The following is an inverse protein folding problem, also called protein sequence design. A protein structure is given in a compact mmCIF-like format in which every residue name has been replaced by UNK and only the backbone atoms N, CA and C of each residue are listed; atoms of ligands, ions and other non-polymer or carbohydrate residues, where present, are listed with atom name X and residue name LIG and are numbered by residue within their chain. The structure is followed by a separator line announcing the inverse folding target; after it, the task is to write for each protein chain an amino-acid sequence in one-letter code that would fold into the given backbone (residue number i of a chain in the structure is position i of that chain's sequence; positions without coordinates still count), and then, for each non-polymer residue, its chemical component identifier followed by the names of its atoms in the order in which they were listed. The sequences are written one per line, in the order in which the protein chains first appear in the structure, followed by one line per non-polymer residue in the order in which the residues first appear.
data_IF_249231873931
#
_entry.id   IF_249231873931
#
_cell.length_a   1.000
_cell.length_b   1.000
_cell.length_c   1.000
_cell.angle_alpha   90.00
_cell.angle_beta   90.00
_cell.angle_gamma   90.00
#
_symmetry.space_group_name_H-M   'P 1'
#
loop_
_entity.id
_entity.type
_entity.pdbx_description
1 polymer ?
#
# COMPACT_ATOMS: atom_id res chain seq x y z
N UNK A 1 -89.44 -16.83 -17.93
CA UNK A 1 -90.13 -17.89 -17.56
C UNK A 1 -91.03 -18.09 -18.82
N UNK A 2 -90.69 -18.82 -19.79
CA UNK A 2 -90.96 -19.08 -20.63
C UNK A 2 -92.97 -19.73 -20.86
N UNK A 3 -93.47 -19.56 -19.49
CA UNK A 3 -95.09 -19.98 -19.53
C UNK A 3 -95.83 -18.65 -20.02
N UNK A 4 -97.07 -19.30 -20.58
CA UNK A 4 -98.06 -18.25 -21.19
C UNK A 4 -98.95 -17.81 -20.18
N UNK A 5 -99.00 -17.96 -18.75
CA UNK A 5 -99.53 -17.53 -17.59
C UNK A 5 -98.53 -17.00 -16.67
N UNK A 6 -98.86 -16.39 -15.84
CA UNK A 6 -98.06 -15.47 -14.62
C UNK A 6 -99.01 -15.37 -13.74
N UNK A 7 -98.68 -16.23 -12.37
CA UNK A 7 -99.83 -16.06 -11.47
C UNK A 7 -98.74 -15.15 -10.58
N UNK A 8 -99.61 -14.31 -9.86
CA UNK A 8 -98.77 -13.24 -9.29
C UNK A 8 -99.99 -12.69 -7.11
N UNK A 9 -100.08 -13.13 -6.65
CA UNK A 9 -100.89 -13.53 -5.26
C UNK A 9 -99.33 -12.32 -4.03
N UNK A 10 -100.30 -11.57 -3.62
CA UNK A 10 -100.24 -10.94 -2.56
C UNK A 10 -101.07 -10.95 -1.10
N UNK A 11 -100.42 -11.81 0.02
CA UNK A 11 -101.08 -12.40 1.09
C UNK A 11 -100.60 -11.36 1.97
N UNK A 12 -102.21 -10.63 2.82
CA UNK A 12 -101.77 -9.47 3.47
C UNK A 12 -102.55 -10.32 4.42
N UNK A 13 -101.01 -10.24 6.02
CA UNK A 13 -101.97 -10.24 6.83
C UNK A 13 -101.64 -8.46 8.15
N UNK A 14 -102.13 -8.99 9.18
CA UNK A 14 -101.86 -8.02 10.11
C UNK A 14 -100.78 -7.29 10.86
N UNK A 15 -99.88 -8.24 10.41
CA UNK A 15 -98.20 -8.04 10.75
C UNK A 15 -97.52 -8.32 9.98
N UNK A 16 -97.54 -8.97 8.66
CA UNK A 16 -96.78 -9.42 7.76
C UNK A 16 -97.39 -9.42 6.64
N UNK A 17 -96.94 -8.79 5.22
CA UNK A 17 -97.27 -9.00 3.91
C UNK A 17 -96.19 -9.82 3.26
N UNK A 18 -96.76 -10.67 2.91
CA UNK A 18 -96.17 -11.91 1.48
C UNK A 18 -96.69 -11.78 0.55
N UNK A 19 -95.44 -11.78 -0.86
CA UNK A 19 -95.71 -11.61 -2.29
C UNK A 19 -95.09 -13.03 -2.96
N UNK A 20 -95.94 -13.85 -3.57
CA UNK A 20 -95.78 -15.48 -4.14
C UNK A 20 -96.04 -14.88 -5.83
N UNK A 21 -94.79 -15.46 -6.73
CA UNK A 21 -95.09 -15.41 -7.65
C UNK A 21 -94.57 -17.09 -8.44
N UNK A 22 -95.52 -17.87 -9.35
CA UNK A 22 -96.30 -19.19 -9.56
C UNK A 22 -96.10 -19.78 -8.59
N UNK A 23 -97.16 -19.99 -6.81
CA UNK A 23 -96.79 -20.07 -6.32
C UNK A 23 -95.50 -20.33 -4.99
N UNK A 24 -94.11 -19.80 -5.56
CA UNK A 24 -92.67 -18.84 -5.22
C UNK A 24 -92.80 -18.00 -4.06
N UNK A 25 -92.85 -18.30 -2.92
CA UNK A 25 -92.40 -17.14 -2.28
C UNK A 25 -91.07 -16.25 -2.80
N UNK A 26 -91.24 -14.66 -3.00
CA UNK A 26 -90.84 -13.99 -3.92
C UNK A 26 -90.48 -12.51 -2.55
N UNK A 27 -89.33 -11.90 -2.76
CA UNK A 27 -89.22 -10.82 -2.00
C UNK A 27 -90.09 -9.71 -2.62
N UNK A 28 -90.69 -8.60 -1.88
CA UNK A 28 -90.91 -7.09 -2.67
C UNK A 28 -90.03 -6.44 -3.62
N UNK A 29 -88.94 -6.63 -3.62
CA UNK A 29 -87.74 -6.05 -4.78
C UNK A 29 -88.16 -6.43 -6.12
N UNK A 30 -87.54 -8.20 -5.57
CA UNK A 30 -87.76 -9.41 -6.95
C UNK A 30 -89.50 -8.64 -7.59
N UNK A 31 -90.46 -8.91 -6.69
CA UNK A 31 -91.53 -8.45 -7.78
C UNK A 31 -91.34 -7.30 -8.41
N UNK A 32 -91.43 -6.10 -7.49
CA UNK A 32 -90.88 -4.67 -8.22
C UNK A 32 -90.02 -4.75 -9.39
N UNK A 33 -89.02 -5.51 -9.47
CA UNK A 33 -87.96 -6.06 -10.37
C UNK A 33 -88.60 -6.50 -11.67
N UNK A 34 -89.40 -6.98 -11.51
CA UNK A 34 -89.83 -8.00 -12.88
C UNK A 34 -91.44 -7.07 -13.04
N UNK A 35 -91.98 -6.40 -12.41
CA UNK A 35 -93.01 -5.63 -12.82
C UNK A 35 -92.13 -4.32 -13.65
N UNK A 36 -91.38 -3.83 -12.95
CA UNK A 36 -90.65 -2.80 -13.55
C UNK A 36 -89.84 -2.95 -14.85
N UNK A 37 -89.35 -4.12 -15.13
CA UNK A 37 -89.11 -5.43 -16.38
C UNK A 37 -89.85 -5.26 -17.42
N UNK A 38 -91.19 -5.99 -16.88
CA UNK A 38 -92.37 -5.57 -17.96
C UNK A 38 -92.71 -4.23 -17.77
N UNK A 39 -92.50 -3.27 -17.89
CA UNK A 39 -92.73 -2.02 -18.06
C UNK A 39 -94.01 -1.60 -17.56
N UNK A 40 -94.23 -2.03 -16.34
CA UNK A 40 -95.05 -1.60 -15.13
C UNK A 40 -94.04 -0.85 -13.64
N UNK A 41 -94.07 0.46 -14.15
CA UNK A 41 -93.30 1.25 -13.28
C UNK A 41 -94.22 1.73 -12.33
N UNK A 42 -93.55 1.75 -10.79
CA UNK A 42 -94.00 2.62 -10.02
C UNK A 42 -94.34 3.68 -9.49
N UNK A 43 -93.81 4.68 -10.57
CA UNK A 43 -93.66 5.57 -10.78
C UNK A 43 -94.42 6.72 -11.60
N UNK A 44 -95.11 5.66 -12.65
CA UNK A 44 -96.16 5.94 -13.60
C UNK A 44 -97.51 5.88 -13.16
N UNK A 45 -97.88 6.99 -12.50
CA UNK A 45 -99.10 6.98 -11.81
C UNK A 45 -100.51 7.21 -13.20
N UNK A 46 -100.01 6.83 -14.43
CA UNK A 46 -101.28 6.98 -15.18
C UNK A 46 -101.73 5.82 -15.45
N UNK A 47 -101.60 4.91 -14.84
CA UNK A 47 -101.75 3.57 -15.84
C UNK A 47 -102.73 3.26 -14.74
N UNK A 48 -104.14 3.86 -13.70
CA UNK A 48 -104.81 3.72 -13.09
C UNK A 48 -105.68 4.90 -12.63
N UNK A 49 -107.29 5.16 -13.50
CA UNK A 49 -107.43 6.49 -12.83
C UNK A 49 -108.78 6.31 -11.95
N UNK A 50 -108.13 6.70 -10.29
CA UNK A 50 -109.41 6.47 -9.62
C UNK A 50 -110.86 7.33 -9.51
N UNK A 51 -111.92 6.61 -9.51
CA UNK A 51 -112.90 7.51 -9.46
C UNK A 51 -113.01 9.09 -8.74
N UNK A 52 -112.97 10.14 -8.68
CA UNK A 52 -113.38 11.11 -7.84
C UNK A 52 -111.62 12.44 -8.15
N UNK A 53 -111.08 11.65 -8.55
CA UNK A 53 -109.32 12.42 -8.59
C UNK A 53 -109.02 13.24 -10.30
N UNK A 54 -110.49 12.91 -10.96
CA UNK A 54 -110.50 13.95 -12.42
C UNK A 54 -110.41 14.92 -12.18
N UNK A 55 -111.01 15.81 -11.31
CA UNK A 55 -111.43 17.31 -11.05
C UNK A 55 -110.09 17.63 -10.54
N UNK A 56 -109.43 17.29 -9.16
CA UNK A 56 -108.66 18.22 -8.56
C UNK A 56 -107.57 18.17 -8.82
N UNK A 57 -106.79 16.80 -8.74
CA UNK A 57 -105.19 16.82 -8.62
C UNK A 57 -104.34 16.19 -9.95
N UNK A 58 -105.27 15.58 -10.32
CA UNK A 58 -104.43 14.46 -11.82
C UNK A 58 -104.01 15.23 -13.38
N UNK A 59 -105.56 15.51 -13.38
CA UNK A 59 -105.43 16.16 -15.06
C UNK A 59 -105.39 17.62 -14.55
N UNK A 60 -105.35 18.43 -13.64
CA UNK A 60 -105.71 19.87 -13.87
C UNK A 60 -104.05 19.90 -13.43
N UNK A 61 -103.58 19.26 -12.73
CA UNK A 61 -101.98 19.10 -12.65
C UNK A 61 -101.12 19.11 -13.88
N UNK A 62 -101.54 18.37 -14.98
CA UNK A 62 -101.21 17.61 -15.86
C UNK A 62 -100.95 18.73 -17.10
N UNK A 63 -102.41 19.82 -16.87
CA UNK A 63 -102.75 20.87 -17.74
C UNK A 63 -102.20 22.12 -17.60
N UNK A 64 -101.79 22.48 -15.51
CA UNK A 64 -101.33 23.65 -15.10
C UNK A 64 -99.70 23.29 -15.04
N UNK A 65 -98.80 21.99 -15.27
CA UNK A 65 -97.68 22.01 -15.12
C UNK A 65 -96.73 22.67 -15.94
N UNK A 66 -95.60 23.18 -15.00
CA UNK A 66 -95.02 24.13 -15.49
C UNK A 66 -93.81 23.14 -16.67
N UNK A 67 -93.43 23.25 -17.73
CA UNK A 67 -92.71 22.49 -18.92
C UNK A 67 -91.00 21.61 -18.10
N UNK A 68 -90.70 22.27 -17.10
CA UNK A 68 -89.77 21.15 -16.29
C UNK A 68 -90.65 19.53 -15.69
N UNK A 69 -91.70 19.73 -15.20
CA UNK A 69 -92.17 18.70 -14.53
C UNK A 69 -93.05 18.03 -15.31
N UNK A 70 -93.34 18.31 -16.72
CA UNK A 70 -93.71 17.56 -17.42
C UNK A 70 -92.69 17.35 -17.86
N UNK A 71 -91.73 17.50 -18.35
CA UNK A 71 -90.26 17.00 -18.86
C UNK A 71 -89.84 15.62 -17.90
N UNK A 72 -89.88 16.09 -16.68
CA UNK A 72 -89.50 15.04 -15.58
C UNK A 72 -90.44 13.91 -15.93
N UNK A 73 -91.75 14.23 -16.19
CA UNK A 73 -93.27 13.40 -16.17
C UNK A 73 -92.63 12.42 -17.55
N UNK A 74 -91.90 13.14 -19.05
CA UNK A 74 -91.76 12.26 -20.19
C UNK A 74 -90.57 11.03 -19.81
N UNK A 75 -89.55 11.61 -18.79
CA UNK A 75 -88.59 10.87 -18.83
C UNK A 75 -88.84 9.62 -17.77
N UNK A 76 -89.72 10.18 -17.07
CA UNK A 76 -90.31 8.71 -16.16
C UNK A 76 -91.04 7.99 -16.81
N UNK A 77 -91.79 8.38 -17.93
CA UNK A 77 -92.97 7.19 -18.60
C UNK A 77 -92.28 6.96 -19.79
N UNK A 78 -90.70 7.74 -20.37
CA UNK A 78 -89.60 6.78 -20.92
C UNK A 78 -88.84 6.15 -20.13
N UNK A 79 -88.75 5.50 -18.88
CA UNK A 79 -88.06 4.49 -18.20
C UNK A 79 -86.97 5.32 -17.84
N UNK A 80 -86.35 6.30 -18.68
CA UNK A 80 -84.88 6.87 -18.71
C UNK A 80 -84.56 7.46 -17.03
N UNK A 81 -85.40 7.41 -16.33
CA UNK A 81 -85.17 7.24 -14.41
C UNK A 81 -84.21 6.28 -14.00
N UNK A 82 -84.56 5.44 -14.40
CA UNK A 82 -83.84 3.85 -13.86
C UNK A 82 -82.36 3.88 -14.21
N UNK A 83 -81.86 4.42 -15.88
CA UNK A 83 -81.12 4.46 -16.57
C UNK A 83 -80.17 5.37 -15.75
N UNK A 84 -80.67 7.03 -15.78
CA UNK A 84 -79.33 7.42 -15.13
C UNK A 84 -79.33 7.85 -13.88
N UNK A 85 -80.45 7.11 -13.07
CA UNK A 85 -79.90 6.77 -11.59
C UNK A 85 -78.19 5.67 -11.81
N UNK A 86 -79.14 4.55 -12.46
CA UNK A 86 -77.36 3.28 -12.80
C UNK A 86 -76.38 3.86 -13.26
N UNK A 87 -76.29 5.22 -14.25
CA UNK A 87 -75.28 5.85 -14.54
C UNK A 87 -74.77 6.58 -13.91
N UNK A 88 -75.41 7.08 -13.08
CA UNK A 88 -74.67 8.28 -11.49
C UNK A 88 -74.08 7.33 -10.69
N UNK A 89 -74.63 6.22 -10.06
CA UNK A 89 -73.83 5.23 -9.49
C UNK A 89 -72.40 4.75 -9.65
N UNK A 90 -72.54 4.34 -11.08
CA UNK A 90 -71.73 3.29 -12.25
C UNK A 90 -70.57 4.88 -12.54
N UNK A 91 -70.93 5.98 -12.09
CA UNK A 91 -69.94 7.37 -12.79
C UNK A 91 -69.22 7.34 -11.31
N UNK A 92 -70.08 7.59 -10.33
CA UNK A 92 -69.01 7.38 -8.44
C UNK A 92 -68.61 5.77 -8.73
N UNK A 93 -68.42 4.74 -9.06
CA UNK A 93 -67.35 3.85 -8.99
C UNK A 93 -66.62 3.96 -9.72
N UNK A 94 -66.45 4.59 -11.35
CA UNK A 94 -65.09 4.86 -11.78
C UNK A 94 -64.38 5.98 -11.17
N UNK A 95 -64.83 6.84 -10.51
CA UNK A 95 -64.53 8.01 -10.09
C UNK A 95 -63.40 7.87 -8.93
N UNK A 96 -64.37 6.67 -7.95
CA UNK A 96 -63.73 6.01 -6.38
C UNK A 96 -62.26 5.06 -7.47
N UNK A 97 -62.58 4.65 -8.00
CA UNK A 97 -61.01 3.39 -9.09
C UNK A 97 -60.46 4.50 -9.67
N UNK A 98 -60.54 5.59 -9.97
CA UNK A 98 -59.25 6.16 -10.65
C UNK A 98 -58.98 7.12 -9.12
N UNK A 99 -59.74 7.52 -8.54
CA UNK A 99 -58.83 8.32 -7.26
C UNK A 99 -58.00 6.59 -6.50
N UNK A 100 -58.56 5.55 -6.26
CA UNK A 100 -58.09 4.68 -5.90
C UNK A 100 -56.28 3.84 -6.69
N UNK A 101 -56.79 4.10 -7.66
CA UNK A 101 -55.80 3.86 -9.21
C UNK A 101 -53.91 5.12 -8.57
N UNK A 102 -54.68 6.27 -9.02
CA UNK A 102 -53.75 6.96 -8.93
C UNK A 102 -52.91 7.47 -7.46
N UNK A 103 -53.92 7.01 -6.43
CA UNK A 103 -53.00 7.20 -5.35
C UNK A 103 -52.03 6.21 -4.83
N UNK A 104 -52.46 4.67 -5.58
CA UNK A 104 -51.82 3.58 -5.81
C UNK A 104 -50.47 3.91 -6.46
N UNK A 105 -50.75 4.76 -8.02
CA UNK A 105 -49.70 4.40 -8.71
C UNK A 105 -48.70 5.33 -7.85
N UNK A 106 -49.18 6.74 -7.38
CA UNK A 106 -48.25 7.42 -6.35
C UNK A 106 -47.47 7.00 -5.50
N UNK A 107 -48.37 6.64 -4.28
CA UNK A 107 -47.30 5.59 -3.51
C UNK A 107 -46.10 4.44 -4.11
N UNK A 108 -46.76 4.06 -5.45
CA UNK A 108 -45.66 2.95 -6.00
C UNK A 108 -44.25 3.69 -6.34
N UNK A 109 -44.63 4.94 -7.27
CA UNK A 109 -43.60 5.82 -7.38
C UNK A 109 -42.97 6.91 -6.03
N UNK A 110 -43.71 7.08 -5.35
CA UNK A 110 -42.60 7.82 -3.90
C UNK A 110 -41.72 6.64 -3.13
N UNK A 111 -42.05 4.81 -3.00
CA UNK A 111 -41.24 3.88 -2.85
C UNK A 111 -40.51 3.89 -3.57
N UNK A 112 -40.04 3.87 -5.24
CA UNK A 112 -39.41 3.88 -5.68
C UNK A 112 -38.13 4.90 -5.93
N UNK A 113 -38.97 5.79 -5.87
CA UNK A 113 -38.02 7.15 -5.30
C UNK A 113 -37.12 6.75 -4.69
N UNK A 114 -38.14 7.20 -2.94
CA UNK A 114 -36.86 6.85 -2.27
C UNK A 114 -36.00 6.12 -2.08
N UNK A 115 -36.59 4.89 -2.50
CA UNK A 115 -35.16 3.69 -2.58
C UNK A 115 -33.99 4.13 -3.33
N UNK A 116 -34.29 4.46 -4.58
CA UNK A 116 -32.94 5.20 -5.78
C UNK A 116 -32.38 6.92 -4.87
N UNK A 117 -33.01 7.43 -3.89
CA UNK A 117 -32.53 8.24 -3.25
C UNK A 117 -31.30 7.53 -2.21
N UNK A 118 -32.04 6.25 -1.34
CA UNK A 118 -30.89 6.08 -0.74
C UNK A 118 -29.91 5.07 -1.32
N UNK A 119 -30.16 4.68 -2.90
CA UNK A 119 -29.35 4.29 -3.29
C UNK A 119 -28.18 5.01 -3.73
N UNK A 120 -28.78 6.23 -4.10
CA UNK A 120 -27.57 7.70 -4.84
C UNK A 120 -27.20 8.36 -3.63
N UNK A 121 -27.27 8.13 -2.65
CA UNK A 121 -26.59 8.89 -1.30
C UNK A 121 -25.78 8.01 -0.58
N UNK A 122 -26.34 6.58 -0.61
CA UNK A 122 -24.96 5.49 -0.39
C UNK A 122 -23.38 5.85 -1.55
N UNK A 123 -23.94 5.56 -2.71
CA UNK A 123 -23.16 5.81 -3.68
C UNK A 123 -22.44 7.48 -3.47
N UNK A 124 -22.67 8.60 -3.50
CA UNK A 124 -22.24 9.76 -2.82
C UNK A 124 -21.10 9.61 -1.82
N UNK A 125 -21.56 8.79 -0.91
CA UNK A 125 -21.00 8.81 0.29
C UNK A 125 -19.36 7.99 -0.27
N UNK A 126 -19.76 6.51 -0.62
CA UNK A 126 -18.75 5.71 -0.89
C UNK A 126 -17.82 6.31 -2.20
N UNK A 127 -18.27 7.13 -3.16
CA UNK A 127 -17.02 7.79 -4.03
C UNK A 127 -16.96 9.34 -2.98
N UNK A 128 -17.43 10.04 -1.50
CA UNK A 128 -16.30 10.79 -1.25
C UNK A 128 -15.68 10.23 -0.47
N UNK A 129 -15.26 8.81 0.28
CA UNK A 129 -14.22 8.16 1.11
C UNK A 129 -13.77 7.75 -0.07
N UNK A 130 -13.86 7.32 -1.19
CA UNK A 130 -12.41 6.88 -2.33
C UNK A 130 -11.98 8.21 -2.54
N UNK A 131 -12.45 9.42 -3.27
CA UNK A 131 -11.52 10.65 -3.05
C UNK A 131 -10.77 10.78 -1.74
N UNK A 132 -11.06 10.60 -0.81
CA UNK A 132 -10.21 10.82 0.70
C UNK A 132 -9.10 10.02 0.24
N UNK A 133 -9.31 8.30 0.47
CA UNK A 133 -8.57 7.56 -0.29
C UNK A 133 -7.23 7.61 -1.12
N UNK A 134 -7.81 8.65 -2.13
CA UNK A 134 -7.02 8.60 -3.35
C UNK A 134 -6.21 10.13 -3.10
N UNK A 135 -6.63 10.99 -2.41
CA UNK A 135 -6.14 12.05 -1.63
C UNK A 135 -4.67 11.52 -0.59
N UNK A 136 -5.43 10.39 0.17
CA UNK A 136 -3.81 9.75 1.32
C UNK A 136 -3.25 9.04 0.63
N UNK A 137 -3.52 8.53 -1.00
CA UNK A 137 -2.65 7.83 -1.79
C UNK A 137 -1.84 8.75 -2.65
N UNK A 138 -2.07 10.06 -2.70
CA UNK A 138 -1.29 10.97 -3.55
C UNK A 138 -0.30 11.20 -2.24
N UNK A 139 -0.72 11.97 -1.29
CA UNK A 139 -0.18 12.34 -0.64
C UNK A 139 1.08 11.14 0.31
N UNK A 140 0.89 10.23 0.62
CA UNK A 140 1.77 8.86 0.64
C UNK A 140 2.97 8.94 -0.53
N UNK A 141 2.40 9.00 -2.06
CA UNK A 141 3.37 9.05 -2.50
C UNK A 141 4.33 9.94 -2.81
N UNK A 142 4.06 11.24 -2.36
CA UNK A 142 4.61 12.30 -2.28
C UNK A 142 5.42 12.98 -1.76
N UNK A 143 5.62 11.85 -0.41
CA UNK A 143 6.02 11.94 0.89
C UNK A 143 6.94 10.26 0.72
N UNK A 144 6.80 9.28 -0.10
CA UNK A 144 7.76 8.75 -0.05
C UNK A 144 8.72 8.61 -1.13
N UNK A 145 8.52 9.44 -2.28
CA UNK A 145 9.19 10.01 -3.41
C UNK A 145 10.55 11.16 -2.35
N UNK A 146 9.93 12.25 -1.55
CA UNK A 146 10.91 12.33 -0.54
C UNK A 146 11.76 11.59 0.53
N UNK A 147 11.28 10.92 0.84
CA UNK A 147 11.74 9.91 1.89
C UNK A 147 13.22 9.20 0.90
N UNK A 148 13.01 8.54 -0.16
CA UNK A 148 13.94 8.40 -1.10
C UNK A 148 14.80 8.91 -1.76
N UNK A 149 14.24 10.17 -1.79
CA UNK A 149 15.26 11.75 -2.43
C UNK A 149 16.89 11.55 -1.02
N UNK A 150 15.66 11.48 0.06
CA UNK A 150 16.30 12.05 1.39
C UNK A 150 17.20 10.65 1.23
N UNK A 151 16.54 9.56 1.55
CA UNK A 151 17.32 8.48 1.69
C UNK A 151 18.79 7.96 0.39
N UNK A 152 18.68 8.15 -0.44
CA UNK A 152 19.49 8.10 -1.51
C UNK A 152 20.75 9.32 -1.51
N UNK A 153 20.46 10.70 -1.14
CA UNK A 153 21.10 11.49 -0.65
C UNK A 153 22.03 11.07 0.77
N UNK A 154 21.75 10.97 1.48
CA UNK A 154 22.49 10.15 3.35
C UNK A 154 23.59 9.00 2.70
N UNK A 155 23.09 8.32 1.70
CA UNK A 155 23.51 7.02 1.38
C UNK A 155 24.76 7.67 0.29
N UNK A 156 24.58 8.53 -0.31
CA UNK A 156 25.51 9.22 -1.37
C UNK A 156 27.12 10.03 -0.40
N UNK A 157 26.31 10.66 0.68
CA UNK A 157 27.05 11.31 1.64
C UNK A 157 27.98 10.24 2.05
N UNK A 158 27.10 9.51 3.00
CA UNK A 158 27.96 8.23 3.56
C UNK A 158 28.96 7.68 2.67
N UNK A 159 28.80 7.37 1.31
CA UNK A 159 29.42 6.70 0.36
C UNK A 159 30.50 7.13 -0.05
N UNK A 160 30.65 8.60 0.02
CA UNK A 160 31.46 9.97 -0.55
C UNK A 160 32.49 9.96 0.68
N UNK A 161 31.70 9.75 2.12
CA UNK A 161 33.01 9.75 3.13
C UNK A 161 33.62 8.96 3.23
N UNK A 162 33.26 7.47 3.14
CA UNK A 162 33.71 6.59 2.96
C UNK A 162 35.21 6.34 2.16
N UNK A 163 34.74 6.80 1.10
CA UNK A 163 35.59 6.66 -0.45
C UNK A 163 36.41 7.92 0.10
N UNK A 164 36.66 9.00 0.64
CA UNK A 164 37.39 10.06 1.09
C UNK A 164 38.10 9.21 2.07
N UNK A 165 37.71 8.60 3.45
CA UNK A 165 38.54 7.58 4.40
C UNK A 165 39.16 6.76 3.16
N UNK A 166 38.80 5.83 2.57
CA UNK A 166 39.48 5.07 1.51
C UNK A 166 41.09 5.51 0.96
N UNK A 167 40.52 7.18 0.18
CA UNK A 167 41.70 7.74 -0.13
C UNK A 167 43.11 8.31 0.53
N UNK A 168 42.40 8.25 1.79
CA UNK A 168 43.52 8.99 2.76
C UNK A 168 44.41 7.55 3.21
N UNK A 169 43.86 6.29 3.20
CA UNK A 169 44.22 5.17 4.06
C UNK A 169 45.13 4.89 2.77
N UNK A 170 45.24 4.88 1.77
CA UNK A 170 45.56 4.72 0.41
C UNK A 170 46.76 5.87 0.07
N UNK A 171 46.52 6.93 0.72
CA UNK A 171 47.37 7.80 0.54
C UNK A 171 48.71 7.69 1.40
N UNK A 172 48.07 7.24 3.10
CA UNK A 172 49.07 7.02 3.96
C UNK A 172 49.91 5.76 3.90
N UNK A 173 49.30 4.55 2.92
CA UNK A 173 49.86 3.46 2.73
C UNK A 173 51.13 3.75 1.39
N UNK A 174 50.47 4.46 0.40
CA UNK A 174 51.87 4.95 -0.46
C UNK A 174 52.60 6.20 0.24
N UNK A 175 52.47 6.74 1.19
CA UNK A 175 53.31 7.45 1.74
C UNK A 175 54.72 6.53 2.78
N UNK A 176 53.88 5.30 3.62
CA UNK A 176 54.58 4.60 4.34
C UNK A 176 55.32 3.89 3.62
N UNK A 177 54.81 2.91 2.30
CA UNK A 177 55.61 2.77 1.26
C UNK A 177 56.83 3.03 0.81
N UNK A 178 56.41 4.55 0.63
CA UNK A 178 57.72 5.42 -0.10
C UNK A 178 58.65 5.42 1.15
N UNK A 179 58.15 5.38 2.02
CA UNK A 179 58.86 5.89 3.32
C UNK A 179 59.57 4.73 3.52
N UNK A 180 59.24 3.65 3.71
CA UNK A 180 60.34 2.26 3.92
C UNK A 180 60.96 1.88 2.82
N UNK A 181 60.65 2.30 1.37
CA UNK A 181 61.56 2.23 0.20
C UNK A 181 63.17 3.08 0.27
N UNK A 182 62.31 4.55 0.87
CA UNK A 182 63.89 5.27 0.93
C UNK A 182 64.58 4.52 2.33
N UNK A 183 64.14 4.56 3.51
CA UNK A 183 64.61 3.58 4.06
C UNK A 183 65.68 2.75 3.90
N UNK A 184 65.06 2.03 3.24
CA UNK A 184 65.70 0.67 2.79
C UNK A 184 66.90 0.94 1.38
N UNK A 185 66.59 1.68 0.74
CA UNK A 185 67.73 2.28 0.26
C UNK A 185 68.89 3.07 0.61
N UNK A 186 68.46 3.82 1.89
CA UNK A 186 69.75 4.25 2.51
C UNK A 186 70.16 3.27 3.48
N UNK A 187 69.66 2.19 3.88
CA UNK A 187 69.94 1.10 4.93
C UNK A 187 71.08 0.22 3.97
N UNK A 188 70.24 -0.10 2.28
CA UNK A 188 71.53 -0.64 1.94
C UNK A 188 72.67 0.35 1.46
N UNK A 189 72.56 1.06 0.92
CA UNK A 189 73.71 1.97 0.47
C UNK A 189 74.76 2.11 1.90
N UNK A 190 74.34 2.34 3.07
CA UNK A 190 75.03 2.52 4.38
C UNK A 190 75.83 0.99 4.45
N UNK A 191 74.72 -0.35 4.22
CA UNK A 191 75.21 -1.72 4.54
C UNK A 191 76.33 -1.91 3.43
N UNK A 192 76.49 -1.42 2.26
CA UNK A 192 77.52 -1.57 0.79
C UNK A 192 78.59 -0.69 1.59
N UNK A 193 78.40 0.62 2.03
CA UNK A 193 79.72 1.49 2.68
C UNK A 193 80.42 0.85 3.51
N UNK A 194 79.73 0.17 4.60
CA UNK A 194 79.77 -0.75 5.73
C UNK A 194 80.98 -2.41 5.29
N UNK A 195 80.37 -3.22 3.90
CA UNK A 195 80.95 -3.96 3.45
C UNK A 195 81.96 -3.94 2.70
N UNK A 196 82.46 -2.30 2.18
CA UNK A 196 83.32 -1.74 1.75
C UNK A 196 84.45 -1.22 2.50
N UNK A 197 84.09 -0.94 3.50
CA UNK A 197 85.33 -0.65 5.01
C UNK A 197 85.64 -2.17 5.48
N UNK A 198 84.69 -2.61 5.82
CA UNK A 198 85.36 -4.10 5.97
C UNK A 198 86.02 -4.83 5.25
N UNK A 199 86.07 -4.72 3.64
CA UNK A 199 86.66 -5.66 2.99
C UNK A 199 88.23 -4.74 2.88
N UNK A 200 88.18 -3.52 3.09
CA UNK A 200 89.51 -2.57 3.26
C UNK A 200 90.17 -3.09 4.56
N UNK A 201 89.69 -2.94 5.76
CA UNK A 201 90.43 -3.71 6.47
C UNK A 201 90.84 -4.47 6.81
N UNK A 202 89.97 -5.80 5.82
CA UNK A 202 90.64 -7.13 5.85
C UNK A 202 92.03 -7.18 4.91
N UNK A 203 91.69 -6.53 4.16
CA UNK A 203 92.62 -6.42 3.39
C UNK A 203 93.93 -5.99 4.46
N UNK A 204 93.53 -5.03 4.49
CA UNK A 204 94.85 -4.47 5.39
C UNK A 204 95.42 -5.48 7.03
N UNK A 205 94.47 -5.83 7.33
CA UNK A 205 94.81 -7.20 8.15
C UNK A 205 95.65 -8.10 7.97
N UNK A 206 95.33 -8.42 6.00
CA UNK A 206 95.96 -9.45 6.37
C UNK A 206 97.61 -9.01 5.56
N UNK A 207 97.52 -7.76 5.18
CA UNK A 207 98.80 -7.27 4.58
C UNK A 207 99.82 -6.83 5.61
N UNK A 208 99.06 -6.57 6.72
CA UNK A 208 99.72 -6.22 8.45
C UNK A 208 100.23 -7.81 8.97
N UNK A 209 99.13 -8.64 8.66
CA UNK A 209 99.67 -10.19 9.24
C UNK A 209 101.20 -10.98 8.24
N UNK A 210 101.37 -10.61 6.75
CA UNK A 210 102.30 -10.95 5.92
C UNK A 210 103.41 -10.21 6.70
N UNK A 211 103.52 -8.99 6.43
CA UNK A 211 104.62 -7.94 7.39
C UNK A 211 104.71 -8.48 8.51
N UNK A 212 103.75 -8.94 9.41
CA UNK A 212 104.16 -9.40 10.79
C UNK A 212 105.05 -10.68 10.76
N UNK A 213 104.68 -11.33 9.40
CA UNK A 213 105.20 -12.45 9.29
C UNK A 213 106.69 -12.59 8.47
N UNK A 214 107.03 -11.59 8.00
CA UNK A 214 108.20 -11.19 7.09
C UNK A 214 108.77 -10.55 8.33
N UNK A 215 108.44 -9.70 9.02
CA UNK A 215 109.57 -9.25 10.74
C UNK A 215 109.92 -10.36 11.68
N UNK A 216 109.06 -11.47 11.46
CA UNK A 216 109.16 -12.22 12.27
C UNK A 216 110.20 -13.40 11.84
N UNK A 217 110.10 -13.58 10.93
CA UNK A 217 111.35 -14.32 10.05
C UNK A 217 112.77 -13.30 10.09
N UNK A 218 112.92 -12.16 9.65
CA UNK A 218 113.65 -11.20 9.82
C UNK A 218 114.62 -11.53 11.08
N UNK A 219 113.52 -11.19 11.99
CA UNK A 219 113.82 -11.31 13.33
C UNK A 219 114.35 -12.64 13.79
N UNK A 220 113.96 -13.99 13.31
CA UNK A 220 114.97 -15.39 13.87
C UNK A 220 116.12 -15.17 12.91
N UNK A 221 116.13 -14.43 12.06
CA UNK A 221 117.19 -14.72 11.00
C UNK A 221 118.32 -13.61 12.02
N UNK A 222 118.03 -12.66 11.95
CA UNK A 222 118.67 -11.90 13.11
C UNK A 222 119.23 -12.01 14.15
N UNK A 223 118.58 -13.01 15.26
CA UNK A 223 118.70 -13.84 16.09
C UNK A 223 119.83 -15.03 15.64
N UNK A 224 119.84 -16.03 14.48
CA UNK A 224 120.46 -16.46 14.09
C UNK A 224 122.08 -15.79 13.75
N UNK A 225 122.19 -14.65 13.21
CA UNK A 225 123.17 -13.93 12.79
C UNK A 225 123.78 -13.54 14.44
N UNK A 226 123.26 -12.69 15.41
CA UNK A 226 123.61 -12.35 16.44
C UNK A 226 124.21 -13.73 17.24
N UNK A 227 123.32 -14.87 17.24
CA UNK A 227 123.81 -16.09 17.95
C UNK A 227 125.38 -16.44 17.31
N UNK A 228 125.15 -16.91 15.95
CA UNK A 228 126.30 -16.98 15.07
C UNK A 228 127.58 -15.88 15.50
N UNK A 229 127.15 -14.70 15.97
CA UNK A 229 128.40 -13.12 16.06
C UNK A 229 128.87 -13.61 17.49
N UNK A 230 127.66 -13.80 18.49
CA UNK A 230 127.89 -14.33 19.90
C UNK A 230 128.97 -15.42 20.13
N UNK A 231 128.58 -16.53 19.28
CA UNK A 231 129.66 -17.69 19.27
C UNK A 231 131.10 -17.27 18.60
N UNK A 232 131.01 -16.40 17.96
CA UNK A 232 132.56 -16.28 16.98
C UNK A 232 133.22 -14.94 17.98
N UNK A 233 132.39 -14.33 18.95
CA UNK A 233 133.02 -13.45 19.91
C UNK A 233 133.53 -14.68 21.56
N UNK A 234 132.61 -15.74 21.80
CA UNK A 234 133.01 -16.23 22.72
C UNK A 234 134.45 -17.20 22.07
N UNK A 235 134.25 -17.72 20.72
CA UNK A 235 135.22 -18.34 20.49
C UNK A 235 136.51 -17.42 20.22
N UNK A 236 136.24 -16.29 19.52
CA UNK A 236 137.58 -14.98 20.05
C UNK A 236 138.05 -15.22 21.65
N UNK A 237 137.10 -14.92 22.45
CA UNK A 237 137.38 -14.81 24.15
C UNK A 237 137.65 -16.14 24.66
N UNK A 238 137.33 -17.31 24.14
CA UNK A 238 138.08 -18.64 24.08
C UNK A 238 139.43 -18.34 23.83
N UNK A 239 139.94 -18.01 22.66
CA UNK A 239 141.24 -18.06 22.02
C UNK A 239 141.82 -17.11 22.93
N UNK A 240 141.68 -15.71 23.58
CA UNK A 240 141.99 -14.68 23.90
C UNK A 240 142.56 -15.23 25.14
N UNK A 241 141.67 -16.17 25.93
CA UNK A 241 141.90 -16.96 27.24
C UNK A 241 142.90 -17.80 26.73
N UNK A 242 142.69 -18.74 25.98
CA UNK A 242 143.90 -20.03 25.58
C UNK A 242 145.19 -19.03 25.42
N UNK A 243 145.40 -17.86 24.81
CA UNK A 243 146.42 -17.06 24.53
C UNK A 243 146.88 -16.79 25.83
N UNK A 244 146.17 -15.96 26.67
CA UNK A 244 146.53 -15.37 28.40
C UNK A 244 147.16 -16.40 28.95
N UNK A 245 146.60 -17.86 29.09
CA UNK A 245 147.71 -18.93 29.85
C UNK A 245 148.40 -19.63 29.64
N UNK A 246 149.03 -18.88 28.16
CA UNK A 246 150.14 -19.17 27.59
C UNK A 246 151.61 -18.62 27.85
N UNK A 247 151.09 -17.31 27.90
CA UNK A 247 151.92 -16.50 28.53
C UNK A 247 152.78 -16.12 29.87
N UNK A 248 152.09 -17.03 31.01
CA UNK A 248 152.08 -17.36 32.27
C UNK A 248 153.39 -17.83 32.48
N UNK A 249 153.48 -19.26 31.65
CA UNK A 249 154.81 -20.24 31.79
C UNK A 249 156.07 -19.93 31.02
N UNK A 250 156.41 -18.48 30.20
CA UNK A 250 157.56 -17.97 29.71
C UNK A 250 158.10 -16.99 30.51
N UNK A 251 157.83 -16.61 31.65
CA UNK A 251 158.76 -15.30 32.61
C UNK A 251 159.27 -16.45 33.70
N UNK A 252 159.24 -17.87 33.59
CA UNK A 252 160.45 -18.22 34.86
C UNK A 252 161.16 -18.72 34.15
N UNK A 253 162.23 -17.48 33.63
CA UNK A 253 163.75 -17.77 33.87
C UNK A 253 164.34 -16.35 33.59
N UNK A 254 165.29 -15.53 34.45
CA UNK A 254 165.75 -14.24 33.66
C UNK A 254 165.26 -13.63 34.88
N UNK A 255 165.69 -12.92 35.49
CA UNK A 255 167.00 -12.50 36.16
C UNK A 255 167.14 -12.88 37.41
N UNK A 256 168.19 -13.69 38.19
CA UNK A 256 168.81 -13.45 39.67
C UNK A 256 169.71 -13.04 39.14
N UNK A 257 169.97 -11.23 39.46
CA UNK A 257 170.96 -10.74 39.85
C UNK A 257 170.82 -9.13 39.64
N UNK A 258 170.47 -8.58 41.29
CA UNK A 258 170.67 -7.04 41.73
C UNK A 258 169.76 -7.13 42.77
#
# INVERSE_FOLDING_TARGET
TGKDEVVLMRSIGLKKEDYSLDKKTATKNDVMNLLESAGFSRSNPYYIVPQGRVRDDFITALTNAKDPERLQLLKEVAGTRVYEQRRQESMKIIEETDKFIKTFIRSLKDSKRSKIEELLTYIEERLEELEEEKEELKNFQEMDRERRCLEYSIFHREQTDILRQLAEMDEQREKGVHGSNQQNMEFNDLEQEITREMAELQEKIELLRVEKRELDEDMQEQIKVHAQIELAIKDMEDTAQQNKETKVCDLYYIDSSL
#
